data_IF_281469176208
#
_entry.id   IF_281469176208
#
_cell.length_a   1.000
_cell.length_b   1.000
_cell.length_c   1.000
_cell.angle_alpha   90.00
_cell.angle_beta   90.00
_cell.angle_gamma   90.00
#
_symmetry.space_group_name_H-M   'P 1'
#
loop_
_entity.id
_entity.type
_entity.pdbx_description
1 polymer ?
#
# COMPACT_ATOMS: atom_id res chain seq x y z
N UNK A 1 17.41 -16.86 -17.50
CA UNK A 1 16.52 -15.06 -18.24
C UNK A 1 16.34 -14.67 -17.16
N UNK A 2 16.75 -13.30 -16.06
CA UNK A 2 16.04 -12.92 -15.30
C UNK A 2 15.19 -12.80 -14.55
N UNK A 3 14.53 -12.87 -14.44
CA UNK A 3 12.73 -13.07 -14.08
C UNK A 3 12.29 -11.71 -13.95
N UNK A 4 11.31 -10.68 -14.50
CA UNK A 4 11.27 -9.59 -14.40
C UNK A 4 10.76 -9.16 -13.47
N UNK A 5 11.42 -8.06 -12.40
CA UNK A 5 10.66 -7.68 -11.53
C UNK A 5 9.78 -7.80 -11.03
N UNK A 6 8.87 -8.23 -9.83
CA UNK A 6 7.58 -8.67 -9.60
C UNK A 6 7.15 -7.27 -9.02
N UNK A 7 6.28 -6.38 -9.04
CA UNK A 7 5.43 -5.83 -8.33
C UNK A 7 5.68 -6.26 -6.79
N UNK A 8 5.62 -5.88 -5.76
CA UNK A 8 5.70 -5.78 -4.28
C UNK A 8 5.01 -4.83 -3.80
N UNK A 9 3.91 -5.21 -3.27
CA UNK A 9 2.72 -4.81 -2.53
C UNK A 9 2.44 -4.82 -1.08
N UNK A 10 2.23 -4.15 -0.53
CA UNK A 10 2.47 -3.94 1.61
C UNK A 10 0.64 -3.51 1.47
N UNK A 11 0.08 -4.75 2.17
CA UNK A 11 -1.46 -4.33 2.11
C UNK A 11 -1.17 -4.07 3.44
N UNK A 12 -2.12 -2.74 4.24
CA UNK A 12 -1.70 -2.30 5.27
C UNK A 12 -3.26 -1.97 5.73
N UNK A 13 -2.94 -2.48 7.52
CA UNK A 13 -4.25 -2.71 7.91
C UNK A 13 -3.78 -1.17 9.75
N UNK A 14 -4.24 -0.44 9.85
CA UNK A 14 -4.16 0.63 10.51
C UNK A 14 -4.66 0.77 11.93
N UNK A 15 -3.71 1.11 12.91
CA UNK A 15 -4.83 1.62 14.77
C UNK A 15 -5.76 0.07 14.34
N UNK A 16 -7.23 0.27 15.28
CA UNK A 16 -8.48 -0.65 15.84
C UNK A 16 -9.04 -1.17 15.09
N UNK A 17 -8.92 -1.10 13.26
CA UNK A 17 -10.03 -1.35 12.59
C UNK A 17 -9.37 -2.75 12.96
N UNK A 18 -10.51 -3.42 13.22
CA UNK A 18 -10.48 -5.09 13.12
C UNK A 18 -10.90 -5.78 11.66
N UNK A 19 -11.89 -4.66 10.56
CA UNK A 19 -12.63 -5.50 9.06
C UNK A 19 -10.86 -5.45 8.38
N UNK A 20 -11.19 -6.71 8.31
CA UNK A 20 -9.57 -7.28 7.73
C UNK A 20 -10.02 -8.80 5.93
N UNK A 21 -11.09 -8.85 6.37
CA UNK A 21 -12.12 -9.69 5.43
C UNK A 21 -11.81 -8.82 3.42
N UNK A 22 -12.01 -7.39 3.82
CA UNK A 22 -11.43 -6.87 1.98
C UNK A 22 -9.86 -7.04 2.09
N UNK A 23 -9.29 -6.38 2.86
CA UNK A 23 -7.70 -6.71 2.78
C UNK A 23 -7.27 -8.17 2.31
N UNK A 24 -7.98 -9.00 3.15
CA UNK A 24 -7.59 -10.10 2.30
C UNK A 24 -7.73 -10.47 1.36
N UNK A 25 -8.55 -10.66 1.21
CA UNK A 25 -9.47 -10.71 -0.54
C UNK A 25 -8.29 -10.04 -1.89
N UNK A 26 -8.40 -8.70 -1.42
CA UNK A 26 -7.52 -7.84 -2.08
C UNK A 26 -6.21 -8.60 -2.40
N UNK A 27 -5.23 -8.82 -1.19
CA UNK A 27 -4.19 -9.26 -0.99
C UNK A 27 -3.99 -10.95 -2.12
N UNK A 28 -5.37 -11.55 -1.86
CA UNK A 28 -5.19 -12.79 -2.67
C UNK A 28 -5.22 -12.45 -3.93
N UNK A 29 -6.34 -11.92 -4.14
CA UNK A 29 -6.34 -11.32 -5.88
C UNK A 29 -4.89 -10.74 -6.49
N UNK A 30 -4.06 -9.96 -5.61
CA UNK A 30 -3.02 -9.44 -6.12
C UNK A 30 -1.90 -10.49 -6.11
N UNK A 31 -1.96 -11.55 -5.24
CA UNK A 31 -1.18 -12.34 -5.86
C UNK A 31 -1.82 -13.62 -6.49
N UNK A 32 -2.48 -13.86 -6.87
CA UNK A 32 -2.98 -14.39 -8.08
C UNK A 32 -2.84 -13.42 -9.00
N UNK A 33 -2.75 -12.21 -9.58
CA UNK A 33 -2.17 -11.49 -10.53
C UNK A 33 -0.71 -11.56 -10.40
N UNK A 34 -0.18 -12.52 -9.80
CA UNK A 34 1.34 -12.39 -9.79
C UNK A 34 2.37 -11.18 -9.21
N UNK A 35 1.82 -10.60 -8.61
CA UNK A 35 2.63 -9.57 -7.52
C UNK A 35 3.37 -10.13 -6.27
N UNK A 36 3.52 -9.62 -5.80
CA UNK A 36 4.56 -10.34 -4.13
C UNK A 36 3.64 -9.29 -3.14
N UNK A 37 2.71 -9.98 -2.25
CA UNK A 37 2.03 -9.39 -1.55
C UNK A 37 2.39 -9.99 0.21
N UNK A 38 2.56 -8.76 0.57
CA UNK A 38 3.15 -8.47 2.41
C UNK A 38 1.52 -8.17 2.55
N UNK A 39 1.32 -8.55 3.58
CA UNK A 39 -0.16 -8.39 4.76
C UNK A 39 0.50 -7.95 6.38
N UNK A 40 -0.04 -6.78 6.95
CA UNK A 40 0.76 -6.42 8.04
C UNK A 40 0.50 -7.36 8.90
N UNK A 41 -1.62 -7.56 8.73
CA UNK A 41 -2.14 -8.13 9.91
C UNK A 41 -2.69 -6.90 10.24
N UNK A 42 -3.28 -7.43 11.98
CA UNK A 42 -4.11 -6.20 12.84
C UNK A 42 -2.95 -5.15 13.48
N UNK A 43 -4.31 -4.12 14.04
CA UNK A 43 -3.19 -2.97 14.81
C UNK A 43 -1.62 -2.88 14.66
N UNK A 44 -1.45 -2.47 13.42
CA UNK A 44 -0.03 -1.65 12.90
C UNK A 44 -0.62 -0.03 13.20
N UNK A 45 0.96 0.12 13.94
CA UNK A 45 0.81 1.65 14.06
C UNK A 45 0.93 2.27 12.33
N UNK A 46 0.90 3.99 11.85
CA UNK A 46 1.58 4.38 11.20
C UNK A 46 2.96 4.29 10.79
N UNK A 47 4.05 4.60 12.51
CA UNK A 47 5.68 3.72 11.65
C UNK A 47 5.98 2.61 11.98
N UNK A 48 5.01 1.14 12.20
CA UNK A 48 5.08 -0.13 11.73
C UNK A 48 5.05 -0.08 10.46
N UNK A 49 3.97 0.03 9.66
CA UNK A 49 3.86 0.35 8.35
C UNK A 49 4.87 1.10 7.66
N UNK A 50 4.85 2.00 7.52
CA UNK A 50 6.41 2.92 7.24
C UNK A 50 7.73 1.92 7.10
N UNK A 51 7.86 1.13 8.47
CA UNK A 51 8.94 0.43 8.71
C UNK A 51 8.82 -0.69 8.13
N UNK A 52 7.61 -1.36 7.79
CA UNK A 52 8.12 -2.76 6.84
C UNK A 52 7.94 -2.15 5.51
N UNK A 53 7.48 -1.36 5.19
CA UNK A 53 7.39 -0.88 4.07
C UNK A 53 8.80 -0.72 3.24
N UNK A 54 9.84 0.03 4.17
CA UNK A 54 11.25 0.50 3.84
C UNK A 54 12.11 -1.05 3.96
N UNK A 55 11.54 -1.82 5.14
CA UNK A 55 12.20 -2.70 5.05
C UNK A 55 12.23 -4.19 4.11
N UNK A 56 10.62 -3.94 3.51
CA UNK A 56 10.34 -4.90 2.59
C UNK A 56 10.40 -4.05 1.21
N UNK A 57 11.16 -3.17 1.36
CA UNK A 57 11.21 -2.52 -0.46
C UNK A 57 10.29 -2.78 -1.44
N UNK A 58 9.32 -2.29 -0.75
CA UNK A 58 7.81 -2.23 -1.43
C UNK A 58 7.28 -1.26 -2.34
N UNK A 59 7.13 -2.03 -3.58
CA UNK A 59 6.70 -0.10 -4.23
C UNK A 59 5.16 0.42 -4.69
N UNK A 60 4.17 -0.53 -4.02
CA UNK A 60 2.89 -0.07 -3.08
C UNK A 60 2.36 -0.26 -1.91
N UNK A 61 1.77 0.80 -1.39
CA UNK A 61 1.29 0.75 0.09
C UNK A 61 -0.14 0.60 -0.37
N UNK A 62 -1.34 -0.61 -0.18
CA UNK A 62 -2.08 -0.49 -0.21
C UNK A 62 -3.27 -0.27 1.37
N UNK A 63 -3.22 0.60 1.94
CA UNK A 63 -4.22 1.11 3.02
C UNK A 63 -5.54 0.50 3.08
N UNK A 64 -6.04 -0.11 3.96
CA UNK A 64 -7.81 -0.66 4.51
C UNK A 64 -7.84 0.07 5.44
N UNK A 65 -9.15 0.41 5.42
CA UNK A 65 -9.96 1.90 6.08
C UNK A 65 -11.57 1.21 6.38
N UNK A 66 -11.95 0.67 6.85
CA UNK A 66 -13.97 0.97 7.48
C UNK A 66 -13.58 1.42 8.52
N UNK A 67 -13.02 1.73 9.32
CA UNK A 67 -13.66 2.52 10.65
C UNK A 67 -14.24 4.14 10.67
N UNK A 68 -13.99 4.58 9.35
CA UNK A 68 -14.43 6.42 9.20
C UNK A 68 -13.04 6.78 9.39
N UNK A 69 -11.67 6.19 10.00
CA UNK A 69 -10.64 7.48 10.25
C UNK A 69 -9.75 7.42 9.04
N UNK A 70 -10.20 7.36 7.58
CA UNK A 70 -9.34 7.24 6.55
C UNK A 70 -8.39 8.45 6.29
N UNK A 71 -9.17 9.80 6.17
CA UNK A 71 -8.29 11.12 6.53
C UNK A 71 -7.15 10.84 6.94
N UNK A 72 -7.42 10.97 8.17
CA UNK A 72 -6.51 10.77 9.54
C UNK A 72 -5.35 9.65 9.50
N UNK A 73 -6.08 8.26 8.98
CA UNK A 73 -5.22 7.15 8.77
C UNK A 73 -3.97 7.43 7.68
N UNK A 74 -4.31 8.27 6.57
CA UNK A 74 -3.83 8.72 5.27
C UNK A 74 -2.23 9.16 5.95
N UNK A 75 -3.31 10.57 6.19
CA UNK A 75 -1.74 11.11 6.89
C UNK A 75 -1.21 11.34 7.55
N UNK A 76 -0.90 10.52 8.80
CA UNK A 76 -0.35 9.96 9.66
C UNK A 76 0.85 8.74 8.73
N UNK A 77 0.32 8.23 8.25
CA UNK A 77 1.30 7.18 7.08
C UNK A 77 1.97 7.63 6.30
N UNK A 78 1.87 8.79 5.37
CA UNK A 78 2.32 9.51 4.56
C UNK A 78 3.63 10.51 5.05
N UNK A 79 2.87 10.82 6.39
CA UNK A 79 3.89 11.83 7.61
C UNK A 79 4.77 10.61 8.13
N UNK A 80 4.70 9.09 8.46
CA UNK A 80 5.57 8.25 8.62
C UNK A 80 6.13 7.60 7.72
N UNK A 81 6.22 7.50 6.05
CA UNK A 81 7.16 6.89 4.91
C UNK A 81 7.67 8.45 5.34
N UNK A 82 7.08 9.67 4.64
CA UNK A 82 8.33 10.72 4.42
C UNK A 82 9.38 10.79 5.41
N UNK A 83 8.93 10.73 7.25
CA UNK A 83 10.21 10.61 7.85
C UNK A 83 11.25 9.29 7.82
N UNK A 84 10.76 8.15 7.21
CA UNK A 84 11.37 7.51 6.93
C UNK A 84 12.56 7.54 5.64
N UNK A 85 12.31 8.58 5.19
CA UNK A 85 12.85 8.77 3.68
C UNK A 85 12.13 8.07 2.33
N UNK A 86 10.83 7.51 2.66
CA UNK A 86 10.41 7.19 1.43
C UNK A 86 9.30 7.75 1.27
N UNK A 87 9.61 8.09 0.02
CA UNK A 87 8.78 9.30 -1.15
C UNK A 87 8.53 9.00 -2.00
N UNK A 88 8.88 7.58 -3.08
CA UNK A 88 8.47 7.04 -4.41
C UNK A 88 7.63 5.34 -4.63
N UNK A 89 6.90 5.40 -3.42
CA UNK A 89 6.31 4.34 -3.13
C UNK A 89 4.53 4.93 -3.89
N UNK A 90 3.85 4.23 -4.75
CA UNK A 90 2.84 4.30 -4.74
C UNK A 90 1.23 3.71 -3.64
N UNK A 91 0.93 5.18 -3.13
CA UNK A 91 0.15 5.03 -1.65
C UNK A 91 -1.45 4.88 -2.87
N UNK A 92 -2.27 3.33 -2.27
CA UNK A 92 -3.95 3.30 -2.52
C UNK A 92 -4.11 3.34 -1.50
N UNK A 93 -5.78 3.44 -1.05
CA UNK A 93 -6.93 3.43 0.15
C UNK A 93 -8.03 2.60 -0.81
N UNK A 94 -8.29 1.42 0.14
CA UNK A 94 -9.72 0.93 -0.06
C UNK A 94 -10.46 1.13 1.10
N UNK A 95 -11.60 0.61 1.20
CA UNK A 95 -12.70 0.60 2.23
C UNK A 95 -13.90 1.21 2.00
N UNK A 96 -14.80 1.86 3.09
CA UNK A 96 -16.08 2.92 3.20
C UNK A 96 -15.47 4.55 3.17
N UNK A 97 -15.64 4.49 1.73
CA UNK A 97 -14.83 6.20 1.95
C UNK A 97 -15.75 7.24 0.97
N UNK A 98 -16.16 7.90 1.79
CA UNK A 98 -17.34 8.75 1.33
C UNK A 98 -16.44 9.56 0.14
N UNK A 99 -17.19 10.00 -0.94
CA UNK A 99 -16.61 10.67 -1.93
C UNK A 99 -16.12 12.15 -2.11
N UNK A 100 -16.89 12.51 -0.87
CA UNK A 100 -16.53 14.02 -0.42
C UNK A 100 -15.05 13.40 0.39
N UNK A 101 -14.22 13.19 0.52
CA UNK A 101 -13.28 12.65 1.21
C UNK A 101 -12.31 12.49 0.04
N UNK A 102 -12.25 12.18 -1.19
CA UNK A 102 -11.81 12.00 -2.33
C UNK A 102 -10.65 13.18 -2.32
N UNK A 103 -11.30 14.05 -2.36
CA UNK A 103 -10.10 15.53 -3.02
C UNK A 103 -9.10 15.04 -1.74
N UNK A 104 -9.45 15.42 -1.06
CA UNK A 104 -8.58 15.67 0.54
C UNK A 104 -7.36 14.04 0.44
N UNK A 105 -7.73 12.89 0.61
CA UNK A 105 -7.36 12.17 -0.09
C UNK A 105 -6.00 12.25 -0.78
N UNK A 106 -6.53 12.86 -2.18
CA UNK A 106 -5.56 12.68 -3.69
C UNK A 106 -4.17 13.82 -2.88
N UNK A 107 -5.05 15.03 -2.36
CA UNK A 107 -3.77 16.14 -2.15
C UNK A 107 -2.98 15.61 -0.65
N UNK A 108 -3.28 14.51 0.20
CA UNK A 108 -2.60 13.79 0.92
C UNK A 108 -1.19 13.00 0.05
N UNK A 109 -1.64 12.66 -0.71
CA UNK A 109 -0.98 11.84 -2.09
C UNK A 109 -1.63 10.29 -1.86
N UNK A 110 -2.53 9.99 -1.96
CA UNK A 110 -3.33 9.02 -2.14
C UNK A 110 -3.10 9.16 -3.50
N UNK A 111 -2.80 7.97 -4.41
CA UNK A 111 -3.03 8.62 -5.76
C UNK A 111 -4.27 7.39 -6.52
N UNK A 112 -4.87 6.39 -5.85
CA UNK A 112 -5.95 5.41 -5.67
C UNK A 112 -7.06 5.59 -5.00
N UNK A 113 -8.27 5.26 -4.88
CA UNK A 113 -9.12 5.08 -4.09
C UNK A 113 -10.22 3.87 -3.90
N UNK A 114 -10.28 3.22 -3.86
CA UNK A 114 -11.08 2.12 -4.38
C UNK A 114 -12.56 1.51 -3.14
N UNK A 115 -13.43 1.96 -3.45
CA UNK A 115 -14.71 1.65 -2.50
C UNK A 115 -14.70 0.34 -2.52
N UNK A 116 -15.21 -0.51 -1.46
CA UNK A 116 -15.69 -1.80 -0.99
C UNK A 116 -16.74 -2.67 -2.35
N UNK A 117 -16.81 -1.59 -3.24
CA UNK A 117 -17.56 -2.30 -4.48
C UNK A 117 -16.51 -2.27 -5.91
N UNK A 118 -15.05 -1.64 -5.71
CA UNK A 118 -14.56 -1.72 -6.59
C UNK A 118 -14.14 -3.20 -7.07
N UNK A 119 -13.58 -3.91 -8.66
CA UNK A 119 -13.60 -4.99 -8.62
C UNK A 119 -12.13 -5.07 -8.40
N UNK A 120 -11.91 -6.51 -8.49
CA UNK A 120 -10.09 -6.56 -8.35
C UNK A 120 -9.40 -6.15 -9.31
N UNK A 121 -9.88 -6.80 -10.82
CA UNK A 121 -9.19 -6.34 -11.87
C UNK A 121 -9.01 -4.81 -11.95
N UNK A 122 -9.95 -3.88 -11.59
CA UNK A 122 -9.39 -2.08 -11.19
C UNK A 122 -8.52 -2.14 -10.86
N UNK A 123 -7.95 -2.49 -9.48
CA UNK A 123 -7.53 -2.30 -8.22
C UNK A 123 -5.86 -2.86 -9.24
N UNK A 124 -6.15 -4.08 -9.41
CA UNK A 124 -5.13 -4.69 -10.53
C UNK A 124 -4.67 -3.89 -11.88
N UNK A 125 -5.45 -3.55 -12.39
CA UNK A 125 -4.91 -2.32 -13.50
C UNK A 125 -4.19 -1.24 -13.36
N UNK A 126 -5.11 -0.64 -12.27
CA UNK A 126 -4.55 0.41 -11.69
C UNK A 126 -2.87 0.67 -11.20
N UNK A 127 -2.76 -0.37 -10.13
CA UNK A 127 -1.76 -0.75 -10.02
C UNK A 127 -0.12 -0.95 -10.78
N UNK A 128 -0.54 -1.71 -11.87
CA UNK A 128 0.23 -2.19 -12.95
C UNK A 128 0.24 -0.75 -13.68
N UNK A 129 -0.12 0.09 -13.39
CA UNK A 129 -0.17 1.25 -15.00
C UNK A 129 0.40 2.30 -13.88
N UNK A 130 0.40 2.96 -12.68
CA UNK A 130 0.42 3.80 -11.42
C UNK A 130 1.72 3.11 -10.92
N UNK A 131 2.36 1.86 -10.67
CA UNK A 131 3.59 1.76 -10.08
C UNK A 131 5.12 2.55 -10.45
N UNK A 132 5.82 3.11 -9.63
CA UNK A 132 6.91 4.02 -10.45
C UNK A 132 7.59 2.42 -10.73
N UNK A 133 8.63 2.77 -12.32
CA UNK A 133 8.88 1.16 -12.28
C UNK A 133 9.57 0.31 -11.17
N UNK A 134 9.45 -0.86 -11.44
CA UNK A 134 9.85 -1.61 -10.14
C UNK A 134 11.44 -1.76 -9.95
N UNK A 135 11.51 -1.29 -8.63
CA UNK A 135 12.65 -1.12 -8.52
C UNK A 135 13.74 -2.61 -8.31
N UNK A 136 13.86 -3.04 -9.43
CA UNK A 136 14.58 -4.38 -9.60
C UNK A 136 15.53 -4.54 -8.65
N UNK A 137 15.39 -5.62 -7.95
CA UNK A 137 15.97 -6.12 -6.62
C UNK A 137 17.33 -5.75 -6.91
N UNK A 138 17.97 -4.83 -6.01
CA UNK A 138 19.48 -4.64 -6.21
C UNK A 138 20.23 -5.25 -5.73
N UNK A 139 21.08 -6.06 -6.50
CA UNK A 139 22.08 -7.25 -5.83
C UNK A 139 22.62 -6.11 -4.29
N UNK A 140 23.69 -7.14 -3.83
CA UNK A 140 24.02 -7.03 -2.25
C UNK A 140 24.55 -5.31 -2.33
N UNK A 141 23.92 -5.12 -0.53
CA UNK A 141 24.62 -3.92 -0.65
C UNK A 141 26.06 -4.60 0.36
N UNK A 142 27.09 -5.41 -0.32
CA UNK A 142 28.27 -5.50 -0.28
C UNK A 142 29.09 -4.61 0.57
N UNK A 143 28.94 -3.71 1.25
CA UNK A 143 29.81 -2.74 1.64
C UNK A 143 30.86 -2.67 2.69
N UNK A 144 31.69 -3.31 2.24
CA UNK A 144 33.01 -3.63 3.25
C UNK A 144 33.50 -2.12 3.33
N UNK A 145 33.64 -1.26 4.40
CA UNK A 145 34.35 -0.54 5.09
C UNK A 145 34.20 -0.75 6.66
#
# INVERSE_FOLDING_TARGET
MEASPRIRVLIAKVGLDGHDRGAKLVAMALRNAGMEVIYTGLRNTPDMVAQAVLQENVDVVGISSLAGAHVETARLVMEALKKKGVGDVLVIMGGIIPKRDFETLNQIGVRGIFSVHASFDDIIDFIRRHVPRPQGGAAGKGGNA
#
